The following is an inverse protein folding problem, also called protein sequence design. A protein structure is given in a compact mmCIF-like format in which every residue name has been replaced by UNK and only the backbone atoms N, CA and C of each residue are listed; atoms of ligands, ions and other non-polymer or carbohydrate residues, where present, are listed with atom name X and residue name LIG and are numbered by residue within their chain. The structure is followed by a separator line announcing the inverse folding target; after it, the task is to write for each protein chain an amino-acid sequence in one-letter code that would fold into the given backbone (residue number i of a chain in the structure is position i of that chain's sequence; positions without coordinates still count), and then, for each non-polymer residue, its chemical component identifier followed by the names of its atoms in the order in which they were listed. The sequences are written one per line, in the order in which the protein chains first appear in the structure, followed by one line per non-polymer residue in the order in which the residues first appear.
data_IF_966806720149
#
_entry.id   IF_966806720149
#
_cell.length_a   1.000
_cell.length_b   1.000
_cell.length_c   1.000
_cell.angle_alpha   90.00
_cell.angle_beta   90.00
_cell.angle_gamma   90.00
#
_symmetry.space_group_name_H-M   'P 1'
#
loop_
_entity.id
_entity.type
_entity.pdbx_description
1 polymer ?
#
# COMPACT_ATOMS: atom_id res chain seq x y z
N UNK A 1 10.59 -15.43 -1.27
CA UNK A 1 10.94 -14.90 -2.11
C UNK A 1 10.57 -13.28 -2.57
N UNK A 2 11.20 -12.48 -2.20
CA UNK A 2 11.00 -11.37 -2.38
C UNK A 2 10.41 -10.44 -3.77
N UNK A 3 10.56 -11.38 -4.72
CA UNK A 3 10.37 -10.72 -6.27
C UNK A 3 9.71 -11.36 -6.98
N UNK A 4 9.32 -10.68 -7.97
CA UNK A 4 8.33 -10.85 -9.16
C UNK A 4 9.12 -11.63 -10.37
N UNK A 5 8.77 -12.50 -10.43
CA UNK A 5 9.33 -13.54 -12.03
C UNK A 5 8.21 -13.42 -13.18
N UNK A 6 8.17 -12.86 -14.01
CA UNK A 6 7.61 -12.76 -14.86
C UNK A 6 7.80 -12.62 -16.86
N UNK A 7 6.60 -13.10 -17.41
CA UNK A 7 7.24 -13.08 -18.91
C UNK A 7 6.49 -11.87 -20.08
N UNK A 8 7.03 -11.48 -20.66
CA UNK A 8 6.62 -10.12 -21.46
C UNK A 8 6.53 -10.48 -22.82
N UNK A 9 5.25 -10.37 -23.21
CA UNK A 9 4.94 -10.60 -24.63
C UNK A 9 4.51 -9.16 -25.04
N UNK A 10 5.40 -8.67 -26.46
CA UNK A 10 5.15 -7.82 -27.00
C UNK A 10 5.81 -7.90 -28.63
N UNK A 11 4.36 -7.48 -29.39
CA UNK A 11 4.64 -7.57 -31.00
C UNK A 11 4.74 -8.86 -31.05
N UNK A 12 5.64 -9.30 -31.57
CA UNK A 12 6.32 -11.32 -31.96
C UNK A 12 7.20 -11.63 -31.07
N UNK A 13 7.97 -10.51 -30.30
CA UNK A 13 8.47 -11.26 -29.05
C UNK A 13 8.57 -12.07 -27.94
N UNK A 14 8.59 -12.86 -27.12
CA UNK A 14 8.86 -13.03 -25.48
C UNK A 14 10.18 -12.84 -25.01
N UNK A 15 10.23 -12.11 -24.08
CA UNK A 15 10.93 -11.66 -22.61
C UNK A 15 10.90 -12.43 -22.29
N UNK A 16 11.68 -13.63 -21.35
CA UNK A 16 11.18 -14.94 -20.14
C UNK A 16 11.99 -14.56 -19.49
N UNK A 17 11.39 -14.47 -17.88
CA UNK A 17 11.94 -14.74 -17.00
C UNK A 17 12.71 -13.42 -16.09
N UNK A 18 11.76 -12.32 -16.48
CA UNK A 18 12.25 -10.39 -15.89
C UNK A 18 11.73 -10.93 -14.84
N UNK A 19 12.94 -10.66 -14.11
CA UNK A 19 13.32 -10.42 -12.63
C UNK A 19 12.59 -8.86 -12.15
N UNK A 20 12.26 -8.50 -10.82
CA UNK A 20 11.67 -7.75 -10.50
C UNK A 20 11.75 -7.64 -9.30
N UNK A 21 12.56 -6.52 -8.44
CA UNK A 21 12.64 -6.75 -6.79
C UNK A 21 11.47 -6.00 -6.23
N UNK A 22 10.33 -5.98 -6.51
CA UNK A 22 9.22 -5.54 -6.16
C UNK A 22 8.23 -6.34 -6.20
N UNK A 23 6.97 -6.65 -5.12
CA UNK A 23 5.94 -7.45 -5.02
C UNK A 23 4.73 -6.95 -5.47
N UNK A 24 3.87 -7.39 -5.82
CA UNK A 24 2.37 -6.86 -6.44
C UNK A 24 2.39 -6.79 -7.70
N UNK A 25 1.17 -7.70 -8.61
CA UNK A 25 0.84 -7.62 -9.68
C UNK A 25 0.99 -6.19 -10.19
N UNK A 26 0.46 -5.13 -10.09
CA UNK A 26 0.58 -3.61 -10.13
C UNK A 26 2.24 -3.28 -10.61
N UNK A 27 2.87 -3.79 -10.07
CA UNK A 27 4.58 -3.44 -10.24
C UNK A 27 4.79 -4.00 -11.42
N UNK A 28 4.65 -5.26 -11.88
CA UNK A 28 4.93 -6.09 -13.35
C UNK A 28 4.38 -5.56 -13.99
N UNK A 29 2.93 -4.61 -14.39
CA UNK A 29 2.49 -3.60 -15.10
C UNK A 29 3.12 -2.78 -15.33
N UNK A 30 3.70 -1.51 -14.58
CA UNK A 30 4.42 -0.80 -14.67
C UNK A 30 5.74 -1.34 -14.96
N UNK A 31 6.67 -2.38 -14.81
CA UNK A 31 7.32 -2.49 -15.67
C UNK A 31 7.53 -3.48 -16.72
N UNK A 32 6.42 -3.82 -17.39
CA UNK A 32 5.76 -4.17 -18.31
C UNK A 32 5.59 -2.58 -19.67
N UNK A 33 4.93 -1.96 -18.87
CA UNK A 33 5.01 -0.17 -19.76
C UNK A 33 6.20 -0.03 -19.48
N UNK A 34 7.21 0.10 -19.00
CA UNK A 34 8.49 0.91 -18.76
C UNK A 34 9.72 -0.04 -19.62
N UNK A 35 9.20 -1.18 -20.12
CA UNK A 35 9.85 -2.46 -20.63
C UNK A 35 9.53 -1.76 -22.58
N UNK A 36 8.24 -1.27 -22.79
CA UNK A 36 7.50 -1.45 -23.92
C UNK A 36 8.05 -0.05 -24.14
N UNK A 37 8.53 0.75 -23.36
CA UNK A 37 9.04 2.39 -23.69
C UNK A 37 9.63 2.15 -24.19
N UNK A 38 10.86 1.29 -23.41
CA UNK A 38 12.30 1.47 -23.66
C UNK A 38 12.53 0.87 -24.63
N UNK A 39 11.64 -0.27 -25.48
CA UNK A 39 12.15 -1.04 -26.95
C UNK A 39 11.44 0.07 -27.47
N UNK A 40 10.65 0.59 -27.59
CA UNK A 40 10.16 1.80 -28.03
C UNK A 40 11.09 2.89 -28.98
N UNK A 41 11.89 2.89 -27.62
CA UNK A 41 13.29 4.25 -27.76
C UNK A 41 14.20 3.04 -28.45
N UNK A 42 14.61 2.12 -29.08
CA UNK A 42 15.53 1.61 -29.55
C UNK A 42 16.43 1.07 -28.21
N UNK A 43 16.31 0.70 -26.91
CA UNK A 43 17.36 -0.01 -26.08
C UNK A 43 17.20 -1.70 -26.41
N UNK A 44 17.87 -2.13 -26.12
CA UNK A 44 18.57 -3.45 -25.78
C UNK A 44 17.97 -4.09 -24.69
N UNK A 45 17.15 -5.05 -25.43
CA UNK A 45 16.61 -5.90 -24.19
C UNK A 45 17.33 -6.14 -23.15
N UNK A 46 18.51 -6.88 -23.26
CA UNK A 46 19.28 -7.36 -22.19
C UNK A 46 19.59 -5.75 -20.91
N UNK A 47 19.79 -5.17 -21.31
CA UNK A 47 20.17 -3.53 -20.63
C UNK A 47 18.81 -3.57 -20.13
N UNK A 48 17.66 -3.37 -20.46
CA UNK A 48 16.43 -3.13 -19.79
C UNK A 48 15.89 -4.15 -18.68
N UNK A 49 16.63 -5.23 -19.19
CA UNK A 49 16.08 -6.65 -18.17
C UNK A 49 16.90 -6.40 -17.10
N UNK A 50 18.33 -6.28 -17.44
CA UNK A 50 19.44 -5.70 -16.35
C UNK A 50 19.01 -4.40 -15.42
N UNK A 51 18.25 -3.44 -16.09
CA UNK A 51 17.80 -2.61 -15.31
C UNK A 51 16.80 -3.26 -14.30
N UNK A 52 15.67 -3.70 -14.72
CA UNK A 52 14.42 -4.02 -13.72
C UNK A 52 15.21 -5.22 -12.84
N UNK A 53 16.10 -5.86 -12.95
CA UNK A 53 16.49 -6.65 -11.84
C UNK A 53 17.37 -5.83 -11.21
N UNK A 54 17.99 -4.50 -11.37
CA UNK A 54 18.68 -4.06 -9.97
C UNK A 54 17.93 -3.17 -9.36
N UNK A 55 16.90 -3.05 -10.20
CA UNK A 55 16.03 -1.48 -9.75
C UNK A 55 15.90 -1.71 -8.35
N UNK A 56 16.09 -0.26 -7.32
CA UNK A 56 16.17 -0.33 -5.43
C UNK A 56 14.38 -0.38 -5.59
N UNK A 57 13.47 -0.25 -6.45
CA UNK A 57 11.80 0.15 -6.38
C UNK A 57 12.18 1.72 -5.80
N UNK A 58 10.64 2.28 -5.09
CA UNK A 58 10.39 3.35 -5.13
C UNK A 58 9.47 3.76 -4.04
N UNK A 59 9.98 4.32 -2.69
CA UNK A 59 9.64 4.31 -1.79
C UNK A 59 8.16 4.78 -1.84
N UNK A 60 7.32 4.19 -0.85
CA UNK A 60 6.01 4.48 -0.40
C UNK A 60 5.11 3.37 -1.45
N UNK A 61 6.00 2.00 -2.58
CA UNK A 61 5.43 1.76 -3.47
C UNK A 61 5.48 -0.04 -3.00
N UNK A 62 4.52 -0.37 -2.03
CA UNK A 62 4.65 -2.01 -0.93
C UNK A 62 5.51 -2.19 -0.62
N UNK A 63 6.26 -0.96 -0.13
CA UNK A 63 7.53 -0.77 0.67
C UNK A 63 7.61 -1.42 1.75
N UNK A 64 8.48 -2.84 1.78
CA UNK A 64 8.57 -3.28 3.62
C UNK A 64 9.57 -2.92 4.23
N UNK A 65 8.95 -1.95 5.04
CA UNK A 65 9.97 -1.22 5.96
C UNK A 65 10.29 -1.70 7.40
N UNK A 66 10.18 -3.26 7.70
CA UNK A 66 9.93 -4.27 8.62
C UNK A 66 9.69 -5.48 8.33
N UNK A 67 10.54 -6.78 8.16
CA UNK A 67 9.94 -7.52 8.51
C UNK A 67 9.96 -8.64 9.56
N UNK A 68 10.34 -7.85 10.91
CA UNK A 68 10.88 -8.67 12.07
C UNK A 68 10.62 -7.39 13.12
N UNK A 69 10.39 -7.36 14.14
CA UNK A 69 9.32 -8.79 15.35
C UNK A 69 7.80 -8.96 14.26
N UNK A 70 7.38 -7.10 13.74
CA UNK A 70 5.78 -7.55 12.93
C UNK A 70 6.01 -7.01 11.30
N UNK A 71 5.37 -7.07 10.26
CA UNK A 71 5.41 -7.27 9.20
C UNK A 71 4.62 -5.99 9.23
N UNK A 72 5.76 -4.85 8.50
CA UNK A 72 5.46 -3.27 7.96
C UNK A 72 5.43 -3.41 6.74
N UNK A 73 4.04 -2.83 5.90
CA UNK A 73 4.18 -2.48 4.97
C UNK A 73 3.99 -0.79 4.59
N UNK A 74 4.56 -0.10 3.78
CA UNK A 74 3.55 1.17 3.15
C UNK A 74 3.61 0.95 2.47
N UNK A 75 2.54 2.28 1.91
CA UNK A 75 2.15 2.07 0.17
C UNK A 75 1.28 3.93 0.13
N UNK A 76 1.38 4.07 -0.85
CA UNK A 76 1.52 5.18 -1.44
C UNK A 76 -0.31 5.13 -1.94
N UNK A 77 -1.08 4.33 -1.80
CA UNK A 77 -2.07 3.65 -2.37
C UNK A 77 -3.39 4.94 -1.47
N UNK A 78 -4.49 5.72 -1.92
CA UNK A 78 -5.29 6.00 -1.92
C UNK A 78 -6.42 7.00 -2.67
N UNK A 79 -6.58 5.22 -3.82
CA UNK A 79 -7.94 5.18 -4.61
C UNK A 79 -8.35 3.58 -4.59
N UNK A 80 -9.53 3.79 -4.16
CA UNK A 80 -10.05 2.10 -3.86
C UNK A 80 -9.48 0.54 -4.64
N UNK A 81 -9.40 1.61 -6.07
CA UNK A 81 -8.59 -0.27 -6.26
C UNK A 81 -7.17 -0.57 -5.51
N UNK A 82 -6.30 0.92 -5.74
CA UNK A 82 -5.01 0.32 -4.90
C UNK A 82 -5.21 -0.17 -3.73
N UNK A 83 -5.83 0.28 -2.96
CA UNK A 83 -6.16 -0.26 -1.51
C UNK A 83 -6.49 -2.24 -1.83
N UNK A 84 -7.40 -2.26 -2.96
CA UNK A 84 -8.16 -3.36 -3.17
C UNK A 84 -6.96 -4.58 -3.75
N UNK A 85 -5.70 -3.79 -4.56
CA UNK A 85 -4.23 -4.28 -5.01
C UNK A 85 -3.82 -4.62 -3.91
N UNK A 86 -3.28 -4.01 -3.14
CA UNK A 86 -2.58 -3.90 -1.93
C UNK A 86 -3.37 -5.35 -1.16
N UNK A 87 -3.99 -4.98 -0.46
CA UNK A 87 -5.07 -6.24 0.09
C UNK A 87 -4.76 -7.61 -0.14
N UNK A 88 -4.75 -7.82 -1.80
CA UNK A 88 -4.56 -9.13 -2.40
C UNK A 88 -3.33 -9.11 -2.32
N UNK A 89 -2.24 -8.66 -2.49
CA UNK A 89 -1.36 -8.72 -2.91
C UNK A 89 -0.54 -9.43 -1.14
N UNK A 90 -1.09 -8.91 0.14
CA UNK A 90 -0.69 -9.18 1.39
C UNK A 90 -1.64 -10.46 1.54
N UNK A 91 -2.65 -10.47 0.89
CA UNK A 91 -2.98 -11.64 1.13
C UNK A 91 -2.83 -12.97 0.54
N UNK A 92 -2.24 -12.71 -0.21
CA UNK A 92 -1.85 -13.69 -1.44
C UNK A 92 -0.04 -14.48 -0.68
N UNK A 93 0.82 -13.24 -0.32
CA UNK A 93 1.77 -13.43 0.48
C UNK A 93 1.60 -13.81 1.91
N UNK A 94 0.55 -13.39 2.49
CA UNK A 94 0.70 -13.91 3.71
C UNK A 94 -0.39 -14.52 4.33
N UNK A 95 -0.88 -15.46 3.97
CA UNK A 95 -2.77 -15.91 4.00
C UNK A 95 -3.36 -15.90 5.39
N UNK A 96 -2.43 -15.84 6.02
CA UNK A 96 -2.35 -17.04 7.10
C UNK A 96 -2.61 -15.47 8.65
N UNK A 97 -1.57 -14.43 8.60
CA UNK A 97 -1.51 -13.23 9.07
C UNK A 97 -2.75 -12.27 9.19
N UNK A 98 -3.07 -12.24 10.28
CA UNK A 98 -3.56 -10.85 10.99
C UNK A 98 -3.50 -9.36 10.69
N UNK A 99 -4.25 -8.66 9.37
CA UNK A 99 -3.85 -7.68 9.03
C UNK A 99 -4.48 -6.04 9.56
N UNK A 100 -3.57 -5.50 9.84
CA UNK A 100 -3.61 -4.14 10.38
C UNK A 100 -3.59 -3.50 9.41
N UNK A 101 -5.07 -2.33 9.08
CA UNK A 101 -4.94 -1.16 7.95
C UNK A 101 -4.72 0.05 8.77
N UNK A 102 -3.76 0.95 8.55
CA UNK A 102 -3.48 2.40 8.79
C UNK A 102 -4.08 3.42 7.53
N UNK A 103 -5.15 3.58 7.46
CA UNK A 103 -5.42 4.53 6.55
C UNK A 103 -5.35 6.34 6.23
N UNK A 104 -5.22 7.00 5.13
CA UNK A 104 -5.38 8.34 5.53
C UNK A 104 -5.90 8.83 4.42
N UNK A 105 -7.46 8.43 4.49
CA UNK A 105 -7.73 9.19 3.28
C UNK A 105 -7.44 10.90 2.26
N UNK A 106 -7.42 10.69 1.40
CA UNK A 106 -6.76 11.87 0.22
C UNK A 106 -7.96 12.62 -0.41
N UNK A 107 -7.85 14.08 -0.79
CA UNK A 107 -8.74 14.93 -1.05
C UNK A 107 -10.10 14.63 -0.49
N UNK A 108 -11.02 15.48 -0.37
CA UNK A 108 -12.50 15.60 0.13
C UNK A 108 -13.40 14.88 -0.52
N UNK A 109 -12.75 15.79 -2.33
CA UNK A 109 -13.23 15.34 -2.70
C UNK A 109 -13.64 13.77 -3.56
N UNK A 110 -12.15 13.02 -3.87
CA UNK A 110 -12.37 12.01 -3.62
C UNK A 110 -13.21 11.12 -2.31
N UNK A 111 -12.90 11.50 -1.76
CA UNK A 111 -13.61 10.77 -0.32
C UNK A 111 -15.68 10.67 -0.77
N UNK A 112 -15.81 11.87 -1.11
CA UNK A 112 -17.26 11.86 -1.38
C UNK A 112 -17.53 10.72 -2.75
N UNK A 113 -17.23 10.98 -3.67
CA UNK A 113 -16.53 10.45 -4.85
C UNK A 113 -17.01 8.81 -4.99
N UNK A 114 -16.07 8.18 -4.08
CA UNK A 114 -15.60 6.79 -4.18
C UNK A 114 -15.72 6.06 -2.50
N UNK A 115 -16.97 6.91 -1.77
CA UNK A 115 -17.78 6.70 -0.31
C UNK A 115 -17.63 4.96 -0.09
N UNK A 116 -18.13 4.44 -0.90
CA UNK A 116 -18.93 3.16 -0.87
C UNK A 116 -17.79 2.26 -1.00
N UNK A 117 -17.41 2.53 -2.33
CA UNK A 117 -16.24 1.37 -2.53
C UNK A 117 -14.65 1.45 -1.84
N UNK A 118 -14.30 3.08 -1.29
CA UNK A 118 -13.31 3.20 -0.24
C UNK A 118 -13.68 1.87 1.40
N UNK A 119 -15.21 1.82 1.95
CA UNK A 119 -15.60 0.91 2.71
C UNK A 119 -15.53 -0.07 2.18
N UNK A 120 -15.85 -0.92 1.29
CA UNK A 120 -15.66 -1.91 0.68
C UNK A 120 -14.64 -2.76 0.05
N UNK A 121 -13.33 -1.94 -0.22
CA UNK A 121 -11.67 -2.13 -0.20
C UNK A 121 -11.38 -2.60 1.27
N UNK A 122 -11.84 -1.43 1.93
CA UNK A 122 -11.16 -1.49 3.42
C UNK A 122 -11.92 -2.59 4.61
N UNK A 123 -13.06 -3.04 4.55
CA UNK A 123 -13.38 -3.92 4.89
C UNK A 123 -12.77 -5.15 4.96
N UNK A 124 -12.40 -5.91 3.73
CA UNK A 124 -11.00 -6.71 4.41
C UNK A 124 -10.37 -7.17 5.02
N UNK A 125 -9.73 -5.95 5.51
CA UNK A 125 -9.01 -6.24 6.61
C UNK A 125 -9.18 -6.65 8.03
N UNK A 126 -8.91 -7.23 8.22
CA UNK A 126 -8.63 -7.43 9.82
C UNK A 126 -9.14 -6.44 10.90
N UNK A 127 -8.72 -5.85 11.08
CA UNK A 127 -8.72 -4.03 11.81
C UNK A 127 -8.21 -3.36 10.64
N UNK A 128 -8.75 -2.24 11.06
CA UNK A 128 -8.66 -0.78 10.49
C UNK A 128 -9.11 0.41 11.22
N UNK A 129 -8.02 1.08 10.91
CA UNK A 129 -7.61 2.53 11.72
C UNK A 129 -7.50 3.50 10.73
N UNK A 130 -8.77 4.41 10.51
CA UNK A 130 -8.66 5.38 9.86
C UNK A 130 -8.08 6.63 10.65
N UNK A 131 -7.81 7.30 9.74
CA UNK A 131 -7.05 8.95 10.18
C UNK A 131 -7.91 10.13 9.39
N UNK A 132 -7.90 11.11 9.91
CA UNK A 132 -8.00 12.24 9.28
C UNK A 132 -8.05 12.42 7.66
N UNK A 133 -8.69 13.12 6.92
CA UNK A 133 -8.58 13.57 5.64
C UNK A 133 -7.74 14.07 5.34
N UNK A 134 -6.63 13.72 4.51
CA UNK A 134 -5.81 14.85 4.07
C UNK A 134 -6.10 15.76 2.86
N UNK A 135 -6.16 17.05 3.43
CA UNK A 135 -7.04 17.66 2.48
C UNK A 135 -6.39 18.52 1.30
N UNK A 136 -5.06 17.98 1.33
CA UNK A 136 -3.96 18.95 0.21
C UNK A 136 -4.40 20.25 -0.11
N UNK A 137 -5.04 20.19 -1.57
CA UNK A 137 -5.26 22.18 -1.52
C UNK A 137 -6.76 22.17 -2.16
N UNK A 138 -7.62 20.96 -1.36
CA UNK A 138 -8.92 21.21 -0.86
C UNK A 138 -9.69 21.53 0.70
N UNK A 139 -10.29 22.57 0.06
CA UNK A 139 -11.56 23.13 1.33
C UNK A 139 -12.18 21.66 1.64
N UNK A 140 -12.32 21.76 2.83
CA UNK A 140 -13.72 21.11 3.31
C UNK A 140 -15.03 21.15 2.42
N UNK A 141 -15.24 19.79 2.49
CA UNK A 141 -16.45 19.26 1.87
C UNK A 141 -17.34 19.19 2.77
N UNK A 142 -18.56 19.90 2.85
CA UNK A 142 -19.46 19.89 3.92
C UNK A 142 -20.51 18.15 4.12
N UNK A 143 -20.49 17.94 5.20
CA UNK A 143 -20.49 16.24 5.53
C UNK A 143 -19.72 15.40 4.61
N UNK A 144 -18.71 15.84 4.70
CA UNK A 144 -17.50 15.03 4.03
C UNK A 144 -16.46 14.91 4.68
N UNK A 145 -16.08 13.63 5.88
CA UNK A 145 -15.15 13.31 6.72
C UNK A 145 -14.68 11.72 6.53
N UNK A 146 -13.35 11.22 7.36
CA UNK A 146 -13.10 9.68 7.32
C UNK A 146 -14.29 9.24 8.01
N UNK A 147 -15.20 9.68 9.18
CA UNK A 147 -16.06 9.25 9.70
C UNK A 147 -17.70 9.16 8.34
N UNK A 148 -17.37 9.35 7.28
CA UNK A 148 -18.19 8.78 6.27
C UNK A 148 -17.84 7.52 5.96
N UNK A 149 -16.67 7.34 5.65
CA UNK A 149 -16.29 5.66 5.23
C UNK A 149 -16.13 4.94 6.46
N UNK A 150 -16.04 5.51 8.01
CA UNK A 150 -15.85 4.86 8.86
C UNK A 150 -17.38 4.34 9.07
N UNK A 151 -18.62 4.60 8.72
CA UNK A 151 -19.79 4.57 8.91
C UNK A 151 -20.32 3.66 8.05
N UNK A 152 -19.89 3.52 6.93
CA UNK A 152 -20.02 2.77 5.79
C UNK A 152 -19.37 1.53 5.81
N UNK A 153 -18.29 1.11 6.69
CA UNK A 153 -17.67 0.18 6.88
C UNK A 153 -18.41 -0.97 7.72
N UNK A 154 -18.89 -2.15 7.26
CA UNK A 154 -19.38 -3.32 7.96
C UNK A 154 -18.63 -4.01 8.90
N UNK A 155 -17.60 -4.01 8.95
CA UNK A 155 -16.35 -4.74 9.62
C UNK A 155 -16.39 -3.92 11.37
N UNK A 156 -16.41 -4.72 12.17
CA UNK A 156 -16.53 -4.32 13.54
C UNK A 156 -15.28 -4.00 14.19
N UNK A 157 -14.26 -4.22 13.54
CA UNK A 157 -13.11 -4.24 14.14
C UNK A 157 -12.41 -3.37 13.11
N UNK A 158 -12.81 -1.74 13.70
CA UNK A 158 -12.53 -0.23 13.29
C UNK A 158 -12.67 0.34 14.11
N UNK A 159 -12.19 1.73 13.80
CA UNK A 159 -11.43 2.85 15.01
C UNK A 159 -11.05 4.56 13.79
N UNK A 160 -11.53 5.30 14.94
CA UNK A 160 -11.14 6.11 13.95
C UNK A 160 -10.26 6.82 15.03
N UNK A 161 -9.05 7.15 14.58
CA UNK A 161 -7.65 7.95 15.71
C UNK A 161 -7.22 8.70 14.80
N UNK A 162 -6.57 9.93 16.11
CA UNK A 162 -5.44 10.76 15.35
C UNK A 162 -4.15 10.11 15.40
N UNK A 163 -3.13 10.82 14.99
CA UNK A 163 -1.53 10.61 14.16
C UNK A 163 -1.40 10.20 15.52
N UNK A 164 -1.28 11.00 16.54
CA UNK A 164 -0.78 10.91 17.74
C UNK A 164 -1.10 9.79 18.49
N UNK A 165 -2.52 8.68 17.96
CA UNK A 165 -2.55 7.64 18.71
C UNK A 165 -2.16 6.40 18.30
N UNK A 166 -1.22 6.72 16.87
CA UNK A 166 -0.92 5.45 16.07
C UNK A 166 -0.13 4.70 17.29
N UNK A 167 1.08 4.92 18.39
CA UNK A 167 1.65 4.54 19.46
C UNK A 167 0.89 3.67 20.00
N UNK A 168 -0.59 3.81 20.95
CA UNK A 168 -0.93 3.02 21.45
C UNK A 168 -1.64 2.08 20.60
N UNK A 169 -2.32 2.04 19.68
CA UNK A 169 -2.69 1.28 18.80
C UNK A 169 -2.06 0.15 18.62
N UNK A 170 -0.91 0.61 18.07
CA UNK A 170 0.39 -0.51 17.85
C UNK A 170 0.83 -1.47 19.08
N UNK A 171 0.39 -0.57 20.42
CA UNK A 171 1.11 -1.22 21.32
C UNK A 171 -0.15 -2.36 21.68
N UNK A 172 -1.17 -1.88 21.94
CA UNK A 172 -2.12 -2.98 21.72
C UNK A 172 -2.77 -4.09 20.73
N UNK A 173 -2.07 -3.51 19.63
CA UNK A 173 -2.19 -4.28 18.45
C UNK A 173 -1.86 -5.71 18.72
N UNK A 174 -2.18 -6.51 18.68
CA UNK A 174 -1.37 -8.45 18.19
C UNK A 174 -1.67 -8.21 16.72
N UNK A 175 -2.07 -7.86 15.79
CA UNK A 175 -1.82 -8.11 14.29
C UNK A 175 -0.15 -8.22 14.04
N UNK A 176 -0.48 -9.46 12.97
CA UNK A 176 1.59 -9.68 12.68
C UNK A 176 1.85 -8.91 11.52
N UNK A 177 1.05 -8.22 10.97
CA UNK A 177 1.00 -7.56 9.66
C UNK A 177 0.24 -6.30 9.59
N UNK A 178 1.40 -4.96 10.00
CA UNK A 178 0.97 -3.56 9.75
C UNK A 178 0.76 -3.11 8.73
N UNK A 179 0.08 -2.64 7.56
CA UNK A 179 -0.05 -1.60 6.18
C UNK A 179 -0.68 0.36 7.06
N UNK A 180 0.16 0.98 6.64
CA UNK A 180 0.13 2.11 6.54
C UNK A 180 0.16 2.60 4.44
N UNK A 181 -1.67 3.29 4.51
CA UNK A 181 -1.68 3.49 3.41
C UNK A 181 -2.23 5.09 3.14
N UNK A 182 -1.92 5.79 1.88
CA UNK A 182 -2.16 7.15 2.10
C UNK A 182 -1.25 7.58 1.33
N UNK A 183 -1.98 9.22 0.31
CA UNK A 183 -0.72 9.98 -0.41
C UNK A 183 -0.24 11.29 0.92
N UNK A 184 -1.26 11.20 1.82
CA UNK A 184 -1.06 12.36 2.92
C UNK A 184 -0.03 12.28 3.85
N UNK A 185 0.50 13.35 4.49
CA UNK A 185 1.47 13.06 5.11
C UNK A 185 1.63 12.00 6.39
N UNK A 186 0.79 10.89 6.46
CA UNK A 186 0.68 9.36 6.57
C UNK A 186 2.20 9.01 6.49
N UNK A 187 2.84 9.54 5.41
CA UNK A 187 3.91 9.25 5.18
C UNK A 187 5.02 9.58 5.58
N UNK A 188 5.36 10.55 6.47
CA UNK A 188 6.13 11.35 7.60
C UNK A 188 5.91 10.78 8.83
N UNK A 189 5.13 9.55 8.89
CA UNK A 189 4.83 8.89 10.36
C UNK A 189 5.52 7.24 10.06
N UNK A 190 6.18 6.82 8.92
CA UNK A 190 6.38 5.84 8.26
C UNK A 190 7.70 5.22 9.65
N UNK A 191 8.58 6.33 9.67
CA UNK A 191 9.78 6.05 10.80
C UNK A 191 9.38 5.70 12.35
N UNK A 192 8.50 6.88 12.20
CA UNK A 192 8.07 6.66 13.95
C UNK A 192 7.36 5.26 13.91
N UNK A 193 6.13 4.97 13.01
CA UNK A 193 5.40 3.53 13.30
C UNK A 193 6.38 2.23 13.24
N UNK A 194 7.56 2.41 12.56
CA UNK A 194 8.68 1.41 12.47
C UNK A 194 9.60 1.50 13.94
N UNK A 195 9.48 2.60 14.57
CA UNK A 195 10.27 2.64 15.65
C UNK A 195 9.80 1.81 16.70
N UNK A 196 8.04 2.66 17.07
CA UNK A 196 7.24 1.80 17.90
C UNK A 196 6.96 0.48 17.85
N UNK A 197 7.02 -0.20 16.64
CA UNK A 197 6.89 -1.39 16.66
C UNK A 197 8.19 -2.37 16.92
N UNK A 198 9.31 -1.95 16.72
CA UNK A 198 10.37 -2.38 17.53
C UNK A 198 10.54 -2.43 18.84
N UNK A 199 10.36 -1.34 19.46
CA UNK A 199 10.17 -0.78 20.85
C UNK A 199 9.56 -2.06 21.66
N UNK A 200 8.45 -2.28 20.87
CA UNK A 200 7.28 -2.88 21.38
C UNK A 200 7.70 -4.59 21.80
N UNK A 201 8.78 -4.79 20.92
CA UNK A 201 8.86 -6.30 20.95
C UNK A 201 10.48 -6.10 21.95
N UNK A 202 10.98 -5.01 22.39
CA UNK A 202 12.21 -4.64 23.40
C UNK A 202 11.74 -4.97 25.06
N UNK A 203 10.48 -5.02 24.77
CA UNK A 203 9.96 -4.79 26.47
C UNK A 203 8.58 -6.20 26.87
#
# INVERSE_FOLDING_TARGET
NDKLIFDIQYKNNVYKNIVLNMLGDHNAFNAMVAFIIAISLDIESEIIIKALKTFPGIKRRFSFELKNPKIFIDDYAHHPSEIESIYNSVKSLYPNKKKLVIFQPHLFSRTRDFLREFAEALEKFDKIALLDIYPAREKAISGVSSKSIFDKINNKNKVLIEKSEIPELLFEDEHELVISMGAGDIGDLVEKIKKTIIDQNEN
#
